data_IF_513404458257
#
_entry.id   IF_513404458257
#
_cell.length_a   1.000
_cell.length_b   1.000
_cell.length_c   1.000
_cell.angle_alpha   90.00
_cell.angle_beta   90.00
_cell.angle_gamma   90.00
#
_symmetry.space_group_name_H-M   'P 1'
#
loop_
_entity.id
_entity.type
_entity.pdbx_description
1 polymer ?
#
# COMPACT_ATOMS: atom_id res chain seq x y z
N UNK A 1 -6.20 5.90 10.92
CA UNK A 1 -7.59 5.09 10.38
C UNK A 1 -8.56 5.67 9.79
N UNK A 2 -9.13 5.37 8.61
CA UNK A 2 -9.96 6.30 8.36
C UNK A 2 -11.13 6.93 9.24
N UNK A 3 -11.62 7.70 9.39
CA UNK A 3 -12.69 8.20 10.16
C UNK A 3 -14.04 7.64 9.61
N UNK A 4 -14.91 6.74 10.18
CA UNK A 4 -16.50 6.99 9.76
C UNK A 4 -17.16 7.82 9.62
N UNK A 5 -18.57 7.84 8.35
CA UNK A 5 -19.06 9.50 8.65
C UNK A 5 -20.12 9.55 9.96
N UNK A 6 -20.29 8.40 10.68
CA UNK A 6 -21.07 8.66 11.82
C UNK A 6 -20.08 8.90 12.91
N UNK A 7 -18.89 8.96 13.26
CA UNK A 7 -17.64 9.85 13.90
C UNK A 7 -18.71 10.31 15.01
N UNK A 8 -18.87 9.95 16.71
CA UNK A 8 -19.35 10.78 17.45
C UNK A 8 -17.53 11.39 18.14
N UNK A 9 -17.86 12.36 18.21
CA UNK A 9 -16.84 12.90 18.67
C UNK A 9 -17.04 14.63 19.30
N UNK A 10 -16.81 14.99 19.40
CA UNK A 10 -16.38 16.70 20.41
C UNK A 10 -15.18 17.84 20.29
N UNK A 11 -14.79 18.75 19.40
CA UNK A 11 -13.85 18.99 18.90
C UNK A 11 -12.92 20.16 20.59
N UNK A 12 -12.11 19.52 20.49
CA UNK A 12 -11.20 20.53 21.41
C UNK A 12 -10.75 21.44 20.68
N UNK A 13 -9.57 21.64 20.00
CA UNK A 13 -9.37 22.72 19.18
C UNK A 13 -9.06 22.52 17.84
N UNK A 14 -9.06 23.90 17.45
CA UNK A 14 -8.47 23.66 15.71
C UNK A 14 -7.65 24.26 14.98
N UNK A 15 -6.89 23.64 14.90
CA UNK A 15 -5.53 23.86 14.07
C UNK A 15 -5.78 24.73 12.82
N UNK A 16 -6.44 24.07 12.01
CA UNK A 16 -6.55 24.93 10.54
C UNK A 16 -8.58 24.40 10.20
N UNK A 17 -8.82 24.70 9.23
CA UNK A 17 -9.73 23.96 8.40
C UNK A 17 -9.41 22.72 7.78
N UNK A 18 -10.38 21.76 8.18
CA UNK A 18 -10.09 20.49 7.72
C UNK A 18 -9.19 19.75 8.93
N UNK A 19 -8.27 20.32 9.94
CA UNK A 19 -7.26 20.31 10.75
C UNK A 19 -7.50 19.86 12.59
N UNK A 20 -8.39 19.09 12.72
CA UNK A 20 -8.86 19.00 14.90
C UNK A 20 -8.45 18.33 15.55
N UNK A 21 -7.79 18.93 17.13
CA UNK A 21 -8.08 17.98 17.80
C UNK A 21 -9.16 17.85 18.45
N UNK A 22 -9.72 16.36 18.48
CA UNK A 22 -10.86 15.91 19.04
C UNK A 22 -10.64 15.42 20.43
N UNK A 23 -12.06 15.34 21.10
CA UNK A 23 -12.52 14.16 21.73
C UNK A 23 -13.32 12.82 21.67
N UNK A 24 -13.14 11.75 22.12
CA UNK A 24 -13.72 11.06 21.75
C UNK A 24 -14.31 10.08 22.50
N UNK A 25 -15.55 9.79 22.96
CA UNK A 25 -16.17 8.22 24.00
C UNK A 25 -15.31 7.09 23.87
N UNK A 26 -14.66 6.75 24.96
CA UNK A 26 -14.33 5.00 25.05
C UNK A 26 -15.65 4.35 25.08
N UNK A 27 -15.57 3.05 23.93
CA UNK A 27 -16.49 2.02 24.21
C UNK A 27 -16.94 1.33 25.55
N UNK A 28 -18.46 1.04 25.50
CA UNK A 28 -18.66 0.69 27.11
C UNK A 28 -18.29 -0.74 26.95
N UNK A 29 -17.59 -1.20 25.95
CA UNK A 29 -16.94 -2.98 25.98
C UNK A 29 -15.11 -2.58 25.96
N UNK A 30 -15.07 -1.81 25.89
CA UNK A 30 -13.24 -1.52 25.94
C UNK A 30 -13.31 -0.78 27.09
N UNK A 31 -14.23 -0.43 28.04
CA UNK A 31 -13.96 0.02 29.36
C UNK A 31 -14.32 -1.58 30.26
N UNK A 32 -15.22 -1.96 30.20
CA UNK A 32 -15.69 -3.48 30.42
C UNK A 32 -14.46 -4.16 30.22
N UNK A 33 -13.45 -4.20 29.27
CA UNK A 33 -12.57 -5.06 29.32
C UNK A 33 -11.19 -4.65 30.21
N UNK A 34 -11.75 -3.05 30.53
CA UNK A 34 -10.33 -2.66 31.04
C UNK A 34 -10.81 -1.24 32.22
N UNK A 35 -11.71 -1.76 33.34
CA UNK A 35 -11.72 -0.74 33.93
C UNK A 35 -11.19 0.87 34.44
N UNK A 36 -10.47 0.52 34.08
CA UNK A 36 -8.53 1.58 34.08
C UNK A 36 -8.91 2.72 32.92
N UNK A 37 -9.69 2.53 31.85
CA UNK A 37 -9.77 3.62 30.73
C UNK A 37 -10.62 4.62 31.42
N UNK A 38 -10.18 5.76 31.06
CA UNK A 38 -10.75 7.17 31.01
C UNK A 38 -12.35 7.07 30.04
N UNK A 39 -12.75 7.81 30.42
CA UNK A 39 -14.50 7.96 29.85
C UNK A 39 -14.44 8.51 28.37
N UNK A 40 -13.22 9.02 27.89
CA UNK A 40 -12.64 9.79 26.89
C UNK A 40 -11.34 9.51 26.48
N UNK A 41 -10.86 9.89 25.08
CA UNK A 41 -9.64 9.59 24.55
C UNK A 41 -9.19 10.68 23.59
N UNK A 42 -8.60 11.28 23.45
CA UNK A 42 -8.04 12.19 22.55
C UNK A 42 -7.78 11.42 21.15
N UNK A 43 -7.74 12.44 20.23
CA UNK A 43 -6.87 12.16 18.68
C UNK A 43 -7.13 13.34 17.80
N UNK A 44 -6.05 13.07 16.70
CA UNK A 44 -6.62 14.29 15.65
C UNK A 44 -7.31 14.03 14.91
N UNK A 45 -8.25 14.61 14.30
CA UNK A 45 -9.01 14.68 12.99
C UNK A 45 -8.98 15.71 11.46
N UNK A 46 -7.85 14.59 10.72
CA UNK A 46 -7.74 15.25 9.70
C UNK A 46 -8.92 15.48 8.13
N UNK A 47 -9.30 16.34 7.29
CA UNK A 47 -10.17 15.97 6.55
C UNK A 47 -9.54 16.56 5.38
N UNK A 48 -9.33 15.91 4.33
CA UNK A 48 -9.09 16.16 2.93
C UNK A 48 -9.43 16.13 2.02
N UNK A 49 -9.72 16.57 0.79
CA UNK A 49 -10.47 16.11 -0.37
C UNK A 49 -9.70 15.12 -1.80
N UNK A 50 -9.85 14.31 -1.79
CA UNK A 50 -9.24 13.07 -2.70
C UNK A 50 -10.26 12.83 -3.74
N UNK A 51 -9.32 12.67 -4.76
CA UNK A 51 -10.60 12.20 -5.69
C UNK A 51 -12.52 12.61 -6.05
N UNK A 52 -12.28 14.06 -5.37
CA UNK A 52 -13.28 14.98 -5.74
C UNK A 52 -14.21 14.32 -4.41
N UNK A 53 -13.87 13.43 -3.69
CA UNK A 53 -14.57 13.15 -2.16
C UNK A 53 -13.77 13.81 -1.27
N UNK A 54 -14.48 14.25 -0.05
CA UNK A 54 -14.05 14.69 1.22
C UNK A 54 -13.61 13.40 2.03
N UNK A 55 -12.88 13.12 2.31
CA UNK A 55 -11.93 11.63 3.33
C UNK A 55 -11.47 12.43 4.43
N UNK A 56 -11.85 11.65 5.53
CA UNK A 56 -11.61 12.30 6.97
C UNK A 56 -10.98 10.79 7.68
N UNK A 57 -9.49 11.07 8.45
CA UNK A 57 -8.52 10.71 9.09
C UNK A 57 -8.34 10.60 10.23
N UNK A 58 -8.12 9.69 11.46
CA UNK A 58 -7.87 9.85 12.77
C UNK A 58 -6.39 9.54 13.07
N UNK A 59 -6.16 10.66 13.33
CA UNK A 59 -4.16 9.66 13.85
C UNK A 59 -4.22 10.48 15.67
N UNK A 60 -2.90 9.55 16.30
CA UNK A 60 -2.65 10.13 17.76
C UNK A 60 -1.30 11.71 17.36
N UNK A 61 -0.96 11.50 15.72
CA UNK A 61 0.03 12.71 15.86
C UNK A 61 -0.87 13.62 16.24
N UNK A 62 -0.42 14.57 17.07
CA UNK A 62 -1.23 15.37 17.56
C UNK A 62 -0.64 16.90 17.23
N UNK A 63 0.54 16.76 16.78
CA UNK A 63 1.82 18.25 16.80
C UNK A 63 1.53 18.62 15.07
N UNK A 64 0.81 19.42 15.07
CA UNK A 64 0.23 19.79 13.62
C UNK A 64 1.94 20.58 13.20
N UNK A 65 2.74 21.25 13.46
CA UNK A 65 3.90 21.10 13.09
C UNK A 65 4.33 20.91 12.61
N UNK A 66 4.98 19.88 13.32
CA UNK A 66 5.79 18.92 13.12
C UNK A 66 5.04 17.83 11.60
N UNK A 67 3.47 17.34 11.79
CA UNK A 67 2.76 16.64 11.33
C UNK A 67 2.04 17.23 10.50
N UNK A 68 2.18 17.75 9.50
CA UNK A 68 1.11 18.62 8.68
C UNK A 68 0.39 17.75 8.26
N UNK A 69 -1.12 18.48 8.46
CA UNK A 69 -2.11 17.86 7.52
C UNK A 69 -1.59 16.89 6.79
N UNK A 70 -1.71 17.67 5.51
CA UNK A 70 -1.51 17.15 4.03
C UNK A 70 -0.51 16.30 3.85
N UNK A 71 0.73 16.35 4.78
CA UNK A 71 1.48 14.87 5.06
C UNK A 71 1.16 13.59 5.28
N UNK A 72 0.09 13.80 6.34
CA UNK A 72 -0.44 12.50 7.16
C UNK A 72 -1.40 12.00 6.44
N UNK A 73 -2.40 12.82 5.38
CA UNK A 73 -3.10 12.74 4.42
C UNK A 73 -2.90 12.39 3.11
N UNK A 74 -1.16 12.61 2.82
CA UNK A 74 -0.78 11.67 2.19
C UNK A 74 -0.33 10.52 1.98
N UNK A 75 0.21 10.31 3.13
CA UNK A 75 0.68 8.81 3.78
C UNK A 75 -0.94 7.85 4.28
N UNK A 76 -1.91 8.28 4.53
CA UNK A 76 -3.45 7.48 4.40
C UNK A 76 -3.56 7.36 3.15
N UNK A 77 -2.95 8.26 2.04
CA UNK A 77 -2.97 8.26 0.72
C UNK A 77 -2.61 6.43 -0.03
N UNK A 78 -0.92 6.16 0.64
CA UNK A 78 -0.26 5.51 0.27
C UNK A 78 -0.51 4.30 1.13
N UNK A 79 -1.82 4.13 2.19
CA UNK A 79 -1.76 2.68 2.47
C UNK A 79 -2.36 1.37 1.89
N UNK A 80 -3.33 2.29 0.66
CA UNK A 80 -3.28 1.29 -0.59
C UNK A 80 -1.95 0.25 -1.11
N UNK A 81 -1.09 0.72 -1.01
CA UNK A 81 0.12 -0.07 -1.15
C UNK A 81 0.65 -1.15 -0.66
N UNK A 82 -0.25 -0.76 0.59
CA UNK A 82 0.01 -2.48 1.18
C UNK A 82 -0.75 -3.79 0.55
N UNK A 83 -1.87 -3.16 -0.13
CA UNK A 83 -2.39 -4.28 -0.49
C UNK A 83 -1.98 -4.78 -1.84
N UNK A 84 -1.17 -3.98 -2.63
CA UNK A 84 0.09 -4.41 -3.57
C UNK A 84 0.57 -5.27 -3.15
N UNK A 85 1.38 -4.75 -1.64
CA UNK A 85 2.36 -5.73 -1.34
C UNK A 85 1.84 -7.52 -1.06
N UNK A 86 0.74 -7.24 -0.37
CA UNK A 86 -0.05 -8.91 -0.32
C UNK A 86 -0.12 -9.70 -1.54
N UNK A 87 -0.45 -8.55 -2.51
CA UNK A 87 -0.64 -9.12 -4.11
C UNK A 87 0.91 -9.81 -4.46
N UNK A 88 1.61 -9.07 -4.05
CA UNK A 88 3.12 -9.39 -4.76
C UNK A 88 3.38 -10.87 -3.95
N UNK A 89 3.29 -10.90 -3.13
CA UNK A 89 3.62 -12.17 -2.02
C UNK A 89 2.65 -13.13 -2.31
N UNK A 90 1.34 -12.94 -2.48
CA UNK A 90 0.45 -13.96 -3.03
C UNK A 90 0.52 -14.82 -4.30
N UNK A 91 0.68 -13.78 -5.37
CA UNK A 91 1.00 -13.70 -6.60
C UNK A 91 2.41 -14.42 -7.23
N UNK A 92 3.19 -13.10 -6.78
CA UNK A 92 4.32 -13.03 -7.80
C UNK A 92 5.53 -14.00 -7.24
N UNK A 93 5.62 -13.46 -5.96
CA UNK A 93 6.84 -14.31 -5.41
C UNK A 93 6.46 -15.73 -5.06
N UNK A 94 4.73 -16.21 -5.06
CA UNK A 94 4.49 -18.02 -4.85
C UNK A 94 4.39 -18.08 -6.62
N UNK A 95 3.75 -17.31 -7.44
CA UNK A 95 3.43 -18.06 -8.80
C UNK A 95 2.05 -17.91 -8.75
N UNK A 96 1.20 -18.23 -7.62
CA UNK A 96 0.05 -18.17 -7.54
C UNK A 96 -0.18 -19.99 -6.39
N UNK A 97 0.90 -20.07 -6.50
CA UNK A 97 1.11 -22.12 -5.70
C UNK A 97 0.65 -21.60 -3.89
N UNK A 98 0.26 -22.21 -3.78
CA UNK A 98 -0.17 -22.74 -2.03
C UNK A 98 1.16 -23.39 -1.50
N UNK A 99 1.16 -23.07 -0.25
CA UNK A 99 2.43 -23.21 1.07
C UNK A 99 2.31 -24.67 0.89
N UNK A 100 3.40 -25.19 0.57
CA UNK A 100 3.72 -27.13 0.38
C UNK A 100 3.30 -27.57 1.39
N UNK A 101 3.88 -27.28 2.87
CA UNK A 101 3.86 -27.88 4.11
C UNK A 101 2.64 -28.40 4.38
N UNK A 102 2.73 -29.39 5.22
CA UNK A 102 1.21 -29.85 5.65
C UNK A 102 1.69 -29.79 7.49
N UNK A 103 2.39 -29.16 8.23
CA UNK A 103 2.05 -29.44 9.26
C UNK A 103 2.39 -27.85 9.87
N UNK A 104 1.43 -27.17 10.75
CA UNK A 104 1.72 -26.11 10.87
C UNK A 104 2.76 -25.35 11.02
N UNK A 105 3.71 -26.11 11.97
CA UNK A 105 5.19 -25.71 11.95
C UNK A 105 6.02 -25.57 10.88
N UNK A 106 5.97 -26.37 10.15
CA UNK A 106 6.60 -25.77 8.69
C UNK A 106 5.66 -25.06 8.00
N UNK A 107 4.58 -24.58 7.59
CA UNK A 107 3.76 -23.93 7.13
C UNK A 107 4.27 -22.25 7.68
N UNK A 108 4.44 -22.24 8.59
CA UNK A 108 5.32 -21.22 9.74
C UNK A 108 6.70 -20.73 9.27
N UNK A 109 7.41 -21.57 8.68
CA UNK A 109 9.00 -21.88 8.67
C UNK A 109 9.20 -21.08 6.84
N UNK A 110 7.80 -21.78 5.90
CA UNK A 110 7.74 -21.12 4.52
C UNK A 110 7.60 -19.81 4.79
N UNK A 111 6.54 -19.42 5.58
CA UNK A 111 5.73 -18.04 5.21
C UNK A 111 7.36 -17.25 6.40
N UNK A 112 7.62 -17.98 6.98
CA UNK A 112 9.19 -16.54 7.17
C UNK A 112 10.38 -16.35 6.35
N UNK A 113 10.56 -17.90 4.99
CA UNK A 113 11.59 -17.70 3.72
C UNK A 113 11.10 -16.66 3.19
N UNK A 114 9.57 -16.89 2.81
CA UNK A 114 8.90 -15.89 2.36
C UNK A 114 8.49 -14.24 2.12
N UNK A 115 8.39 -13.81 3.45
CA UNK A 115 8.87 -12.65 4.10
C UNK A 115 10.02 -12.40 3.68
N UNK A 116 11.23 -13.12 4.31
CA UNK A 116 13.13 -12.31 4.15
C UNK A 116 13.04 -12.46 2.91
N UNK A 117 12.59 -13.58 1.56
CA UNK A 117 12.72 -13.41 0.36
C UNK A 117 11.95 -11.67 -0.36
N UNK A 118 10.39 -11.61 0.01
CA UNK A 118 10.26 -10.49 -0.07
C UNK A 118 11.01 -9.39 0.46
N UNK A 119 11.10 -9.42 1.58
CA UNK A 119 12.12 -7.86 2.23
C UNK A 119 13.08 -7.52 1.51
N UNK A 120 14.27 -8.62 1.17
CA UNK A 120 15.16 -8.63 0.40
C UNK A 120 14.72 -8.20 -1.03
N UNK A 121 14.34 -8.70 -1.61
CA UNK A 121 13.45 -8.03 -3.01
C UNK A 121 13.57 -6.38 -2.99
N UNK A 122 12.18 -6.26 -1.80
CA UNK A 122 12.29 -4.94 -1.71
C UNK A 122 13.76 -3.96 -1.35
N UNK A 123 14.02 -4.59 -0.47
CA UNK A 123 15.63 -4.06 -0.31
C UNK A 123 16.81 -3.77 -1.56
N UNK A 124 16.33 -4.98 -2.80
CA UNK A 124 17.49 -4.56 -3.66
C UNK A 124 16.18 -3.20 -4.48
N UNK A 125 15.74 -3.58 -4.33
CA UNK A 125 14.60 -2.43 -5.34
C UNK A 125 14.66 -1.36 -4.92
N UNK A 126 14.93 -0.75 -3.77
CA UNK A 126 15.19 0.51 -3.02
C UNK A 126 16.68 1.18 -3.91
N UNK A 127 17.31 -0.02 -3.82
CA UNK A 127 18.85 0.36 -4.42
C UNK A 127 18.66 0.70 -6.07
N UNK A 128 18.23 -0.25 -6.69
CA UNK A 128 17.40 0.23 -8.02
C UNK A 128 17.01 1.44 -8.25
N UNK A 129 16.15 1.82 -7.22
CA UNK A 129 15.72 3.58 -7.43
C UNK A 129 16.21 4.24 -7.09
N UNK A 130 17.09 4.11 -6.26
CA UNK A 130 18.16 5.18 -6.05
C UNK A 130 19.24 5.74 -6.95
N UNK A 131 19.50 4.50 -7.89
CA UNK A 131 20.13 4.93 -9.41
C UNK A 131 19.31 4.81 -10.09
N UNK A 132 18.09 4.95 -9.90
CA UNK A 132 17.24 5.24 -11.37
C UNK A 132 16.46 6.70 -11.16
N UNK A 133 16.68 7.13 -9.58
CA UNK A 133 16.45 8.47 -9.58
C UNK A 133 14.70 8.38 -9.33
N UNK A 134 14.16 7.51 -9.00
CA UNK A 134 12.97 7.18 -8.95
C UNK A 134 11.99 6.92 -7.61
N UNK A 135 10.93 6.88 -6.98
CA UNK A 135 10.52 6.34 -6.03
C UNK A 135 10.60 4.89 -6.28
N UNK A 136 10.65 4.15 -5.13
CA UNK A 136 11.03 2.66 -5.08
C UNK A 136 9.53 1.79 -5.30
N UNK A 137 8.98 2.56 -5.39
CA UNK A 137 7.00 2.04 -5.82
C UNK A 137 7.14 2.26 -7.33
N UNK A 138 7.92 2.68 -8.00
CA UNK A 138 8.39 2.98 -9.52
C UNK A 138 9.31 2.11 -10.07
N UNK A 139 9.73 0.56 -8.98
CA UNK A 139 10.42 -0.14 -9.44
C UNK A 139 9.66 -1.11 -10.25
N UNK A 140 9.61 -1.69 -11.42
CA UNK A 140 8.36 -3.66 -11.14
C UNK A 140 8.80 -4.33 -10.16
N UNK A 141 7.60 -4.81 -9.33
CA UNK A 141 8.31 -5.65 -8.71
C UNK A 141 8.60 -7.17 -8.99
N UNK A 142 7.84 -7.34 -10.06
CA UNK A 142 7.75 -8.83 -11.19
C UNK A 142 9.46 -8.26 -12.04
N UNK A 143 9.49 -7.60 -12.63
CA UNK A 143 10.83 -8.12 -13.20
C UNK A 143 12.25 -7.70 -12.11
N UNK A 144 12.18 -7.25 -11.12
CA UNK A 144 13.22 -6.91 -10.11
C UNK A 144 12.99 -8.28 -9.46
N UNK A 145 12.24 -9.40 -9.21
CA UNK A 145 12.04 -10.63 -8.25
C UNK A 145 12.93 -11.65 -9.71
N UNK A 146 12.21 -11.47 -10.65
CA UNK A 146 13.30 -12.22 -11.81
C UNK A 146 14.52 -11.93 -11.46
N UNK A 147 14.96 -11.02 -11.88
CA UNK A 147 16.23 -10.77 -12.54
C UNK A 147 16.79 -11.20 -10.86
N UNK A 148 16.36 -10.73 -9.72
CA UNK A 148 17.19 -10.76 -8.57
C UNK A 148 17.33 -12.29 -8.45
N UNK A 149 16.33 -13.33 -8.88
CA UNK A 149 16.27 -14.71 -8.46
C UNK A 149 16.94 -15.09 -9.43
N UNK A 150 17.33 -14.80 -10.90
CA UNK A 150 18.14 -15.44 -11.66
C UNK A 150 19.50 -15.01 -11.08
N UNK A 151 20.05 -13.63 -10.73
CA UNK A 151 21.22 -13.88 -10.26
C UNK A 151 21.73 -14.31 -9.32
N UNK A 152 20.73 -14.94 -7.94
CA UNK A 152 21.15 -16.23 -7.32
C UNK A 152 21.10 -17.30 -7.53
N UNK A 153 19.98 -17.62 -8.56
CA UNK A 153 20.81 -19.28 -9.53
C UNK A 153 22.02 -19.13 -10.30
N UNK A 154 22.34 -18.10 -10.96
CA UNK A 154 23.31 -18.22 -11.73
C UNK A 154 24.60 -17.47 -11.01
N UNK A 155 24.38 -16.93 -9.92
CA UNK A 155 26.05 -16.64 -9.41
C UNK A 155 26.93 -17.36 -8.75
N UNK A 156 26.27 -18.38 -8.25
CA UNK A 156 27.31 -19.76 -7.79
C UNK A 156 27.82 -20.64 -8.87
N UNK A 157 27.57 -20.37 -9.77
CA UNK A 157 28.09 -20.59 -11.17
C UNK A 157 29.46 -19.84 -12.02
N UNK A 158 29.74 -19.06 -11.19
CA UNK A 158 30.67 -17.74 -11.45
C UNK A 158 32.16 -17.70 -10.27
N UNK A 159 32.76 -16.89 -10.74
CA UNK A 159 33.66 -17.04 -9.55
C UNK A 159 33.26 -16.24 -8.22
N UNK A 160 33.29 -16.81 -7.02
CA UNK A 160 32.97 -15.89 -6.04
C UNK A 160 33.15 -14.08 -5.77
N UNK A 161 34.67 -14.00 -6.70
CA UNK A 161 34.95 -12.66 -6.25
C UNK A 161 34.18 -11.40 -7.62
N UNK A 162 33.35 -12.62 -8.57
CA UNK A 162 32.25 -11.75 -9.37
C UNK A 162 31.25 -11.09 -8.63
N UNK A 163 30.45 -11.60 -7.47
CA UNK A 163 29.01 -11.70 -6.93
C UNK A 163 29.15 -9.94 -6.80
N UNK A 164 29.77 -9.15 -6.35
CA UNK A 164 29.77 -7.56 -6.03
C UNK A 164 29.23 -7.03 -7.41
N UNK A 165 30.06 -7.41 -8.79
CA UNK A 165 29.78 -6.81 -9.74
C UNK A 165 28.72 -7.28 -10.48
N UNK A 166 28.55 -8.65 -10.21
CA UNK A 166 27.00 -8.72 -10.89
C UNK A 166 26.07 -8.26 -10.26
N UNK A 167 25.93 -8.08 -8.70
CA UNK A 167 25.26 -7.49 -7.61
C UNK A 167 25.11 -5.81 -8.20
N UNK A 168 25.94 -5.04 -8.46
CA UNK A 168 25.87 -4.02 -8.64
C UNK A 168 25.34 -3.93 -10.61
N UNK A 169 25.70 -5.14 -11.25
CA UNK A 169 24.69 -4.17 -12.84
C UNK A 169 23.26 -5.03 -12.71
N UNK A 170 22.99 -5.89 -12.18
CA UNK A 170 21.82 -5.56 -11.49
C UNK A 170 20.96 -5.15 -11.05
N UNK A 171 21.69 -4.04 -10.03
CA UNK A 171 21.22 -2.54 -9.79
C UNK A 171 21.16 -1.54 -10.64
N UNK A 172 22.39 -1.16 -11.10
CA UNK A 172 21.73 -0.66 -12.33
C UNK A 172 20.74 -0.37 -13.37
N UNK A 173 20.64 -2.11 -13.75
CA UNK A 173 19.59 -2.66 -14.68
C UNK A 173 17.81 -2.05 -14.32
N UNK A 174 17.95 -1.60 -12.90
CA UNK A 174 16.89 -0.97 -12.06
C UNK A 174 16.20 -0.12 -13.06
N UNK A 175 16.84 1.04 -13.84
CA UNK A 175 16.09 2.08 -15.06
C UNK A 175 15.45 1.25 -15.64
N UNK A 176 15.86 -0.15 -16.42
CA UNK A 176 14.71 -0.85 -17.09
C UNK A 176 12.86 -1.46 -16.30
N UNK A 177 13.44 -1.21 -15.20
CA UNK A 177 12.39 -1.87 -14.11
C UNK A 177 10.79 -0.56 -13.77
N UNK A 178 11.78 0.88 -14.36
CA UNK A 178 10.38 1.41 -13.98
C UNK A 178 9.43 1.98 -14.42
N UNK A 179 8.01 1.70 -13.78
CA UNK A 179 7.20 1.66 -14.25
C UNK A 179 6.43 3.21 -14.61
N UNK A 180 5.97 3.31 -15.68
CA UNK A 180 4.79 4.63 -15.86
C UNK A 180 4.36 5.35 -14.83
N UNK A 181 4.04 6.34 -14.53
CA UNK A 181 3.36 7.05 -13.31
C UNK A 181 1.96 6.27 -13.67
N UNK A 182 1.35 5.98 -12.73
CA UNK A 182 -0.45 6.08 -11.93
C UNK A 182 -1.72 6.59 -12.48
N UNK A 183 -1.69 6.33 -13.41
CA UNK A 183 -3.06 6.75 -14.21
C UNK A 183 -4.14 7.11 -13.31
N UNK A 184 -4.57 8.16 -13.04
CA UNK A 184 -6.06 9.05 -12.65
C UNK A 184 -6.98 8.12 -12.61
N UNK A 185 -7.38 7.06 -11.75
CA UNK A 185 -8.28 6.26 -11.86
C UNK A 185 -9.58 6.95 -12.07
N UNK A 186 -10.29 7.04 -13.39
CA UNK A 186 -12.28 7.17 -13.49
C UNK A 186 -12.48 5.83 -13.57
N UNK A 187 -13.30 5.88 -12.08
CA UNK A 187 -14.34 4.24 -12.28
C UNK A 187 -15.62 5.22 -12.09
N UNK A 188 -16.44 5.69 -13.02
CA UNK A 188 -17.87 6.30 -12.57
C UNK A 188 -19.16 5.62 -12.98
N UNK A 189 -19.26 5.77 -11.57
CA UNK A 189 -20.50 4.44 -10.89
C UNK A 189 -21.53 4.78 -11.71
N UNK A 190 -21.26 3.95 -13.06
CA UNK A 190 -22.52 4.08 -14.34
C UNK A 190 -22.46 3.33 -15.06
N UNK A 191 -23.96 2.24 -15.07
CA UNK A 191 -24.34 1.40 -15.22
C UNK A 191 -23.38 0.98 -17.08
N UNK A 192 -22.63 0.00 -17.09
CA UNK A 192 -22.51 -0.26 -18.41
C UNK A 192 -23.33 -0.64 -19.18
N UNK A 193 -23.83 -0.15 -20.39
CA UNK A 193 -24.68 -0.20 -21.17
C UNK A 193 -24.65 -2.04 -21.77
N UNK A 194 -25.29 -2.69 -21.58
CA UNK A 194 -25.09 -4.12 -22.28
C UNK A 194 -24.77 -3.66 -23.81
N UNK A 195 -23.38 -4.47 -24.18
CA UNK A 195 -23.26 -4.89 -25.76
C UNK A 195 -24.66 -4.99 -26.29
N UNK A 196 -25.33 -4.42 -26.87
CA UNK A 196 -26.13 -4.62 -28.02
C UNK A 196 -25.73 -5.20 -29.37
N UNK A 197 -25.97 -6.67 -29.71
CA UNK A 197 -25.56 -7.10 -31.14
C UNK A 197 -26.10 -6.43 -32.16
N UNK A 198 -27.15 -5.88 -32.43
CA UNK A 198 -27.80 -5.14 -33.41
C UNK A 198 -28.35 -3.74 -33.20
N UNK A 199 -28.77 -2.50 -33.62
CA UNK A 199 -28.89 -1.33 -33.49
C UNK A 199 -30.39 -1.14 -33.20
N UNK A 200 -30.82 -0.17 -32.16
CA UNK A 200 -32.16 -0.21 -31.48
C UNK A 200 -32.91 0.48 -32.93
N UNK A 201 -34.03 -0.47 -32.93
CA UNK A 201 -34.82 0.46 -34.07
C UNK A 201 -35.45 1.99 -34.06
N UNK A 202 -34.93 3.06 -34.62
CA UNK A 202 -34.90 4.22 -34.56
C UNK A 202 -36.83 4.29 -34.96
N UNK A 203 -37.51 4.85 -34.37
CA UNK A 203 -39.12 4.72 -34.45
C UNK A 203 -39.51 6.30 -35.95
N UNK A 204 -38.59 6.54 -36.46
CA UNK A 204 -38.12 7.29 -38.09
C UNK A 204 -37.93 6.43 -39.32
N UNK A 205 -37.28 5.33 -38.78
CA UNK A 205 -36.95 4.27 -39.85
C UNK A 205 -38.38 3.29 -40.34
N UNK A 206 -38.83 3.38 -41.69
CA UNK A 206 -40.11 2.31 -41.53
C UNK A 206 -39.28 0.96 -41.07
#
# INVERSE_FOLDING_TARGET
MRAKDNLRYTVIKTFSEGDYLIQMPVSFQAQKKNPNLPATWQARLIECRYEGKTRRYITSLIDDKRFTKDKVAQLYLQRWEIEMAFREIKSDLQQGLLLRSKLPQLVLQEFWGLMIAYNLIRRLMRYMALRAKVSPLRISFHMASITIVDLLRFAPLQAAGLFPKLLDAVIEEGKLFVIPERRKRSCPRVIKGKPQKYPQKNTSQP
#
